data_IF_829053923129
#
_entry.id   IF_829053923129
#
_cell.length_a   1.000
_cell.length_b   1.000
_cell.length_c   1.000
_cell.angle_alpha   90.00
_cell.angle_beta   90.00
_cell.angle_gamma   90.00
#
_symmetry.space_group_name_H-M   'P 1'
#
loop_
_entity.id
_entity.type
_entity.pdbx_description
1 polymer ?
#
# COMPACT_ATOMS: atom_id res chain seq x y z
N UNK A 1 -23.26 -38.52 -6.14
CA UNK A 1 -24.72 -37.51 -7.36
C UNK A 1 -23.92 -36.15 -6.92
N UNK A 2 -23.49 -35.90 -8.15
CA UNK A 2 -23.02 -34.33 -8.23
C UNK A 2 -25.02 -33.80 -8.65
N UNK A 3 -25.25 -32.91 -7.35
CA UNK A 3 -26.78 -32.30 -7.81
C UNK A 3 -26.50 -30.82 -8.51
N UNK A 4 -26.27 -31.04 -9.64
CA UNK A 4 -26.20 -29.48 -10.60
C UNK A 4 -26.60 -28.33 -9.62
N UNK A 5 -26.06 -27.31 -8.92
CA UNK A 5 -26.28 -26.86 -8.01
C UNK A 5 -26.92 -25.40 -9.57
N UNK A 6 -27.98 -25.50 -10.13
CA UNK A 6 -28.32 -23.88 -10.69
C UNK A 6 -28.48 -22.70 -10.08
N UNK A 7 -27.37 -22.32 -10.40
CA UNK A 7 -26.79 -20.91 -9.51
C UNK A 7 -25.64 -21.16 -9.76
N UNK A 8 -25.12 -19.77 -11.02
CA UNK A 8 -23.77 -19.63 -11.01
C UNK A 8 -22.81 -19.01 -9.90
N UNK A 9 -22.41 -19.79 -9.20
CA UNK A 9 -21.05 -19.31 -8.22
C UNK A 9 -19.79 -18.97 -8.80
N UNK A 10 -20.09 -17.78 -8.60
CA UNK A 10 -18.43 -17.49 -8.78
C UNK A 10 -17.73 -16.80 -8.07
N UNK A 11 -16.77 -17.68 -7.30
CA UNK A 11 -15.84 -17.41 -6.41
C UNK A 11 -14.47 -16.39 -6.69
N UNK A 12 -14.40 -15.33 -6.39
CA UNK A 12 -13.24 -14.50 -7.23
C UNK A 12 -12.55 -14.56 -5.33
N UNK A 13 -11.09 -15.58 -5.79
CA UNK A 13 -10.31 -15.90 -4.77
C UNK A 13 -9.36 -15.05 -4.44
N UNK A 14 -9.52 -13.28 -4.06
CA UNK A 14 -8.65 -12.56 -3.32
C UNK A 14 -9.64 -11.55 -2.04
N UNK A 15 -10.64 -12.37 -1.82
CA UNK A 15 -11.19 -11.61 -0.85
C UNK A 15 -12.51 -12.76 -0.75
N UNK A 16 -12.70 -13.06 0.43
CA UNK A 16 -13.06 -14.75 0.72
C UNK A 16 -15.15 -13.99 0.60
N UNK A 17 -15.53 -13.59 -0.30
CA UNK A 17 -16.45 -13.20 -0.65
C UNK A 17 -17.79 -14.29 -1.67
N UNK A 18 -18.36 -14.72 -1.58
CA UNK A 18 -19.59 -15.29 -2.42
C UNK A 18 -20.98 -14.22 -2.77
N UNK A 19 -20.76 -14.23 -4.21
CA UNK A 19 -22.03 -13.69 -4.93
C UNK A 19 -22.99 -14.92 -5.23
N UNK A 20 -24.13 -14.93 -5.21
CA UNK A 20 -25.21 -15.65 -5.45
C UNK A 20 -26.15 -14.85 -6.35
N UNK A 21 -26.20 -14.83 -7.84
CA UNK A 21 -27.56 -14.43 -8.03
C UNK A 21 -28.70 -15.30 -8.98
N UNK A 22 -29.63 -14.54 -8.14
CA UNK A 22 -31.32 -15.49 -8.24
C UNK A 22 -31.83 -14.94 -9.67
N UNK A 23 -31.22 -15.99 -10.61
CA UNK A 23 -30.80 -16.61 -11.67
C UNK A 23 -31.02 -17.94 -12.13
N UNK A 24 -32.55 -18.14 -12.08
CA UNK A 24 -33.49 -19.61 -12.29
C UNK A 24 -34.40 -20.04 -10.77
N UNK A 25 -34.01 -21.22 -10.64
CA UNK A 25 -34.99 -21.73 -9.49
C UNK A 25 -34.56 -21.39 -7.92
N UNK A 26 -33.76 -20.92 -7.81
CA UNK A 26 -33.15 -21.00 -6.50
C UNK A 26 -33.67 -19.37 -5.63
N UNK A 27 -34.42 -19.64 -4.16
CA UNK A 27 -34.43 -18.42 -3.31
C UNK A 27 -33.47 -17.79 -3.01
N UNK A 28 -33.76 -16.26 -2.01
CA UNK A 28 -32.29 -15.71 -2.03
C UNK A 28 -32.73 -16.38 -0.21
N UNK A 29 -33.64 -17.30 0.34
CA UNK A 29 -33.22 -17.58 1.27
C UNK A 29 -32.40 -18.92 1.57
N UNK A 30 -32.37 -19.87 0.34
CA UNK A 30 -31.10 -20.60 -0.22
C UNK A 30 -29.89 -20.53 -0.24
N UNK A 31 -29.52 -19.26 -0.98
CA UNK A 31 -28.82 -18.33 -1.18
C UNK A 31 -27.82 -17.99 -0.09
N UNK A 32 -28.57 -17.11 0.79
CA UNK A 32 -28.36 -17.03 2.39
C UNK A 32 -27.92 -18.07 3.06
N UNK A 33 -28.44 -19.26 3.31
CA UNK A 33 -28.15 -20.07 3.47
C UNK A 33 -26.70 -20.79 3.45
N UNK A 34 -26.56 -20.94 2.09
CA UNK A 34 -25.47 -21.33 1.46
C UNK A 34 -24.13 -20.44 1.90
N UNK A 35 -24.48 -19.42 2.28
CA UNK A 35 -23.07 -18.38 2.67
C UNK A 35 -23.23 -17.19 1.77
N UNK A 36 -24.15 -17.06 1.21
CA UNK A 36 -23.29 -15.53 -0.08
C UNK A 36 -23.32 -14.43 1.05
N UNK A 37 -22.46 -14.11 0.19
CA UNK A 37 -22.73 -12.59 1.33
C UNK A 37 -22.89 -11.67 0.12
N UNK A 38 -23.09 -11.38 -0.84
CA UNK A 38 -23.71 -11.05 -1.95
C UNK A 38 -25.00 -11.70 -2.78
N UNK A 39 -26.65 -10.83 -2.69
CA UNK A 39 -27.25 -11.32 -3.57
C UNK A 39 -27.85 -11.05 -4.65
N UNK A 40 -27.44 -11.00 -5.93
CA UNK A 40 -28.17 -10.35 -6.65
C UNK A 40 -29.59 -10.66 -7.68
N UNK A 41 -29.97 -9.67 -7.86
CA UNK A 41 -30.52 -10.63 -8.96
C UNK A 41 -30.94 -10.54 -9.94
N UNK A 42 -30.04 -9.78 -10.80
CA UNK A 42 -29.51 -10.55 -12.47
C UNK A 42 -28.13 -10.20 -12.38
N UNK A 43 -27.76 -10.52 -13.24
CA UNK A 43 -26.23 -10.65 -13.92
C UNK A 43 -25.84 -8.92 -14.25
N UNK A 44 -26.83 -8.46 -15.15
CA UNK A 44 -26.09 -7.04 -14.66
C UNK A 44 -26.58 -6.09 -13.63
N UNK A 45 -27.24 -6.86 -12.48
CA UNK A 45 -27.09 -6.54 -11.12
C UNK A 45 -25.73 -6.29 -10.40
N UNK A 46 -25.34 -7.52 -10.37
CA UNK A 46 -24.02 -8.35 -10.19
C UNK A 46 -22.57 -7.49 -11.44
N UNK A 47 -22.72 -7.36 -12.29
CA UNK A 47 -21.82 -6.17 -13.19
C UNK A 47 -22.13 -5.48 -12.48
N UNK A 48 -23.10 -4.43 -12.07
CA UNK A 48 -22.88 -3.00 -12.09
C UNK A 48 -22.53 -2.69 -10.43
N UNK A 49 -22.61 -3.68 -9.74
CA UNK A 49 -21.76 -3.81 -7.84
C UNK A 49 -20.45 -4.37 -8.35
N UNK A 50 -20.13 -5.06 -8.90
CA UNK A 50 -18.31 -5.37 -8.94
C UNK A 50 -17.92 -4.14 -10.08
N UNK A 51 -18.44 -3.89 -10.53
CA UNK A 51 -18.10 -2.48 -11.58
C UNK A 51 -18.19 -1.14 -10.68
N UNK A 52 -19.28 -1.24 -9.61
CA UNK A 52 -18.95 0.35 -9.13
C UNK A 52 -18.22 -0.45 -7.63
N UNK A 53 -17.58 -1.78 -7.64
CA UNK A 53 -16.35 -2.02 -6.36
C UNK A 53 -14.91 -1.55 -7.29
N UNK A 54 -14.95 -2.00 -8.27
CA UNK A 54 -14.22 -1.44 -9.09
C UNK A 54 -13.68 -0.37 -9.54
N UNK A 55 -14.54 0.69 -9.76
CA UNK A 55 -14.78 2.06 -10.51
C UNK A 55 -14.67 3.01 -9.10
N UNK A 56 -14.50 2.59 -8.18
CA UNK A 56 -13.93 3.15 -6.69
C UNK A 56 -15.40 3.95 -5.62
N UNK A 57 -16.34 2.81 -5.10
CA UNK A 57 -16.01 3.66 -3.79
C UNK A 57 -15.03 2.52 -2.66
N UNK A 58 -14.09 3.25 -2.66
CA UNK A 58 -12.78 2.29 -1.86
C UNK A 58 -13.42 3.38 -0.93
N UNK A 59 -14.39 2.76 -0.15
CA UNK A 59 -14.89 3.31 1.48
C UNK A 59 -13.07 3.28 1.81
N UNK A 60 -12.70 5.04 2.23
CA UNK A 60 -11.05 4.72 2.83
C UNK A 60 -11.38 3.83 4.08
N UNK A 61 -10.52 2.92 4.28
CA UNK A 61 -10.69 1.90 5.21
C UNK A 61 -10.39 2.84 6.42
N UNK A 62 -10.81 2.09 7.83
CA UNK A 62 -10.09 2.90 8.94
C UNK A 62 -9.06 3.42 9.26
N UNK A 63 -8.02 2.18 9.18
CA UNK A 63 -6.80 2.54 8.64
C UNK A 63 -6.11 3.52 8.48
N UNK A 64 -6.23 3.27 7.05
CA UNK A 64 -6.17 4.29 6.46
C UNK A 64 -6.05 5.85 6.19
N UNK A 65 -7.30 5.69 6.77
CA UNK A 65 -8.06 7.30 7.40
C UNK A 65 -7.52 7.81 7.96
N UNK A 66 -6.92 6.74 9.34
CA UNK A 66 -6.16 7.32 10.45
C UNK A 66 -4.93 7.38 10.15
N UNK A 67 -3.76 6.84 9.53
CA UNK A 67 -2.74 7.15 9.48
C UNK A 67 -2.66 8.13 8.44
N UNK A 68 -3.64 8.38 7.56
CA UNK A 68 -3.40 9.84 7.07
C UNK A 68 -3.76 10.86 7.48
N UNK A 69 -4.53 11.06 8.82
CA UNK A 69 -4.47 12.31 10.18
C UNK A 69 -3.77 12.26 10.81
N UNK A 70 -2.81 10.92 11.08
CA UNK A 70 -1.64 11.24 11.66
C UNK A 70 -0.62 11.61 11.58
N UNK A 71 -0.20 10.82 9.98
CA UNK A 71 0.72 12.16 9.07
C UNK A 71 0.62 13.36 9.09
N UNK A 72 -0.78 14.03 8.80
CA UNK A 72 -0.72 15.84 8.57
C UNK A 72 -0.49 16.10 9.85
N UNK A 73 -1.06 15.32 10.77
CA UNK A 73 -1.05 16.12 12.14
C UNK A 73 0.42 16.34 12.76
N UNK A 74 1.21 15.21 12.60
CA UNK A 74 2.40 15.75 12.58
C UNK A 74 3.22 16.64 11.58
N UNK A 75 2.68 17.42 10.19
CA UNK A 75 2.98 17.79 9.11
C UNK A 75 4.16 16.66 8.42
N UNK A 76 3.92 15.67 8.39
CA UNK A 76 4.36 14.64 7.53
C UNK A 76 4.38 15.22 6.24
N UNK A 77 3.35 15.45 5.66
CA UNK A 77 2.76 15.93 4.45
C UNK A 77 2.29 17.22 4.18
N UNK A 78 3.22 17.61 3.26
CA UNK A 78 3.59 19.01 2.78
C UNK A 78 2.54 19.60 1.19
N UNK A 79 1.74 19.74 1.36
CA UNK A 79 1.12 20.21 -0.34
C UNK A 79 1.63 21.78 -0.18
N UNK A 80 1.97 22.22 -1.20
CA UNK A 80 1.98 23.30 -2.57
C UNK A 80 1.23 23.28 -3.53
N UNK A 81 -0.09 23.13 -3.96
CA UNK A 81 -0.57 23.02 -5.44
C UNK A 81 -0.10 24.49 -6.20
N UNK A 82 0.54 25.44 -5.76
CA UNK A 82 0.70 26.99 -6.07
C UNK A 82 2.02 27.05 -6.46
N UNK A 83 2.99 26.53 -5.78
CA UNK A 83 4.11 26.72 -5.41
C UNK A 83 4.95 25.31 -5.30
N UNK A 84 5.09 24.13 -6.29
CA UNK A 84 5.79 23.13 -5.96
C UNK A 84 6.66 23.31 -5.88
N UNK A 85 7.26 21.83 -4.89
CA UNK A 85 8.36 21.38 -5.03
C UNK A 85 8.84 20.63 -6.01
N UNK A 86 10.12 21.10 -6.41
CA UNK A 86 10.96 20.44 -7.43
C UNK A 86 12.11 18.96 -6.82
N UNK A 87 11.80 17.91 -7.21
CA UNK A 87 12.45 16.96 -6.59
C UNK A 87 13.82 16.76 -7.16
N UNK A 88 14.64 16.27 -6.73
CA UNK A 88 15.76 15.57 -7.32
C UNK A 88 16.16 15.20 -8.47
N UNK A 89 14.82 14.52 -9.11
CA UNK A 89 14.70 13.93 -11.14
C UNK A 89 14.18 14.98 -11.52
N UNK A 90 14.17 16.80 -11.04
CA UNK A 90 13.83 17.53 -12.02
C UNK A 90 12.28 17.95 -12.03
N UNK A 91 11.28 16.56 -11.31
CA UNK A 91 9.79 16.87 -11.18
C UNK A 91 9.58 17.72 -10.35
N UNK A 92 8.01 18.87 -11.22
CA UNK A 92 7.63 19.14 -10.02
C UNK A 92 6.41 18.68 -9.08
N UNK A 93 6.65 19.07 -8.44
CA UNK A 93 5.59 18.12 -6.83
C UNK A 93 5.07 19.24 -6.14
N UNK A 94 3.14 18.63 -6.24
CA UNK A 94 2.60 19.97 -5.17
C UNK A 94 2.59 19.04 -3.62
N UNK A 95 3.32 18.02 -3.42
CA UNK A 95 3.40 17.54 -2.49
C UNK A 95 4.63 16.88 -1.87
N UNK A 96 5.07 17.19 -0.99
CA UNK A 96 6.35 16.37 -0.08
C UNK A 96 5.80 15.62 1.51
N UNK A 97 6.22 14.42 0.94
CA UNK A 97 6.56 13.72 1.96
C UNK A 97 7.22 12.99 3.01
N UNK A 98 7.50 13.13 4.26
CA UNK A 98 8.69 13.09 5.22
C UNK A 98 8.34 12.33 5.93
N UNK A 99 8.31 11.15 5.67
CA UNK A 99 8.11 9.60 7.19
C UNK A 99 8.60 9.76 8.15
N UNK A 100 10.07 10.24 8.25
CA UNK A 100 11.12 10.47 9.43
C UNK A 100 10.60 11.13 10.37
N UNK A 101 9.82 11.97 10.15
CA UNK A 101 9.15 12.64 11.45
C UNK A 101 8.24 11.89 12.19
N UNK A 102 7.88 10.51 12.13
CA UNK A 102 7.00 9.78 12.37
C UNK A 102 8.00 9.44 13.81
N UNK A 103 9.39 9.47 13.54
CA UNK A 103 10.05 9.06 14.90
C UNK A 103 10.91 9.76 15.84
N UNK A 104 10.36 10.87 15.69
CA UNK A 104 10.05 11.87 16.72
C UNK A 104 8.42 12.07 17.12
N UNK A 105 7.65 11.37 16.57
CA UNK A 105 6.37 11.69 17.02
C UNK A 105 5.76 10.49 18.51
N UNK A 106 6.01 10.01 19.44
CA UNK A 106 5.95 9.16 19.44
C UNK A 106 4.54 8.37 19.90
N UNK A 107 3.39 9.23 20.12
CA UNK A 107 1.74 8.05 19.76
C UNK A 107 1.51 8.38 18.24
N UNK A 108 2.20 8.77 17.49
CA UNK A 108 2.10 8.61 16.10
C UNK A 108 2.76 7.82 15.67
N UNK A 109 4.03 7.40 16.06
CA UNK A 109 4.60 6.23 15.62
C UNK A 109 4.33 4.93 16.38
N UNK A 110 3.61 5.13 17.56
CA UNK A 110 3.12 4.21 17.90
C UNK A 110 1.98 3.37 16.87
N UNK A 111 0.91 4.43 16.92
CA UNK A 111 -0.16 3.95 15.43
C UNK A 111 0.66 2.99 14.25
N UNK A 112 1.68 3.88 13.79
CA UNK A 112 2.07 3.50 12.59
C UNK A 112 2.50 1.81 12.98
N UNK A 113 3.61 1.87 13.42
CA UNK A 113 4.17 0.51 14.11
C UNK A 113 3.10 -0.62 14.74
N UNK A 114 2.08 -0.46 15.08
CA UNK A 114 1.44 -1.36 15.71
C UNK A 114 0.06 -1.48 14.25
N UNK A 115 0.13 -0.36 13.07
CA UNK A 115 -0.66 -0.92 11.78
C UNK A 115 0.25 -1.57 11.10
N UNK A 116 1.72 -1.49 10.71
CA UNK A 116 2.52 -2.21 10.10
C UNK A 116 2.63 -3.45 10.80
N UNK A 117 2.53 -3.92 12.06
CA UNK A 117 2.77 -5.39 12.78
C UNK A 117 1.12 -6.05 12.19
N UNK A 118 0.02 -5.41 12.41
CA UNK A 118 -1.58 -5.80 12.01
C UNK A 118 -1.39 -5.80 10.65
N UNK A 119 -0.52 -5.57 9.77
CA UNK A 119 -0.35 -5.49 8.05
C UNK A 119 -0.20 -7.03 8.01
N UNK A 120 1.48 -6.96 8.32
CA UNK A 120 2.15 -8.34 8.60
C UNK A 120 1.47 -9.56 8.90
N UNK A 121 0.93 -9.49 10.01
CA UNK A 121 0.09 -10.50 10.46
C UNK A 121 -0.94 -10.96 9.87
N UNK A 122 -1.72 -10.10 9.15
CA UNK A 122 -3.04 -10.44 8.05
C UNK A 122 -2.67 -10.65 6.69
N UNK A 123 -1.51 -10.04 6.08
CA UNK A 123 -1.36 -10.50 4.69
C UNK A 123 -0.15 -11.18 4.82
N UNK A 124 0.93 -11.69 5.16
CA UNK A 124 2.27 -12.06 5.15
C UNK A 124 2.16 -12.82 6.94
N UNK A 125 1.07 -13.83 7.28
CA UNK A 125 1.19 -14.60 8.45
C UNK A 125 2.31 -15.59 8.47
N UNK A 126 2.89 -16.25 7.40
CA UNK A 126 4.30 -16.77 7.31
C UNK A 126 5.69 -16.18 7.92
N UNK A 127 5.84 -14.68 7.70
CA UNK A 127 6.87 -13.82 7.77
C UNK A 127 7.68 -14.77 8.63
N UNK A 128 9.03 -14.91 8.81
CA UNK A 128 10.19 -15.11 9.86
C UNK A 128 10.97 -13.98 9.79
N UNK A 129 11.35 -13.14 8.92
CA UNK A 129 11.88 -11.93 9.33
C UNK A 129 11.79 -10.65 8.88
N UNK A 130 11.88 -10.04 9.33
CA UNK A 130 11.81 -8.35 8.57
C UNK A 130 12.93 -7.60 8.12
N UNK A 131 13.11 -7.19 6.66
CA UNK A 131 13.92 -6.30 6.07
C UNK A 131 13.60 -4.84 5.94
N UNK A 132 14.26 -4.00 6.57
CA UNK A 132 14.15 -2.56 6.69
C UNK A 132 14.96 -2.43 5.15
N UNK A 133 14.19 -1.06 4.30
CA UNK A 133 14.84 -0.38 3.39
C UNK A 133 15.83 0.58 4.35
N UNK A 134 17.18 0.58 3.41
CA UNK A 134 17.65 2.20 4.17
C UNK A 134 17.36 3.53 3.10
N UNK A 135 17.08 4.39 3.97
CA UNK A 135 17.60 4.53 5.46
C UNK A 135 16.25 4.46 6.34
N UNK A 136 14.91 5.35 5.67
CA UNK A 136 13.96 5.49 6.70
C UNK A 136 13.33 4.09 6.88
N UNK A 137 13.19 2.92 6.56
CA UNK A 137 12.62 1.90 6.84
C UNK A 137 13.35 0.73 7.98
N UNK A 138 14.32 1.08 8.12
CA UNK A 138 14.67 0.69 9.70
C UNK A 138 14.30 0.76 10.52
N UNK A 139 14.50 1.93 11.42
CA UNK A 139 13.65 1.81 12.67
C UNK A 139 12.65 1.22 12.40
N UNK A 140 11.36 1.40 11.67
CA UNK A 140 10.23 1.10 11.34
C UNK A 140 10.18 -0.61 11.78
N UNK A 141 11.55 -1.26 10.42
CA UNK A 141 11.24 -2.77 10.43
C UNK A 141 12.12 -3.18 12.42
N UNK A 142 12.72 -2.08 12.95
CA UNK A 142 13.24 -2.66 13.91
C UNK A 142 12.32 -2.41 15.33
N UNK A 143 11.63 -1.51 15.16
CA UNK A 143 10.43 -1.42 16.08
C UNK A 143 9.15 -2.49 16.16
N UNK A 144 9.03 -2.79 15.17
CA UNK A 144 7.82 -3.99 14.44
C UNK A 144 8.47 -5.49 14.52
N UNK A 145 9.61 -5.51 14.23
CA UNK A 145 10.35 -6.50 14.75
C UNK A 145 10.48 -7.21 16.40
N UNK A 146 10.79 -5.83 16.78
CA UNK A 146 10.59 -6.17 18.26
C UNK A 146 9.17 -6.79 18.76
N UNK A 147 8.61 -5.95 18.39
CA UNK A 147 6.84 -6.05 19.12
C UNK A 147 6.20 -7.28 18.45
N UNK A 148 6.72 -8.07 17.09
CA UNK A 148 6.51 -9.36 16.37
C UNK A 148 7.51 -10.31 16.79
N UNK A 149 8.78 -9.90 17.86
CA UNK A 149 9.54 -11.12 18.32
C UNK A 149 10.38 -11.85 17.32
N UNK A 150 10.49 -10.89 16.17
CA UNK A 150 11.08 -11.39 14.79
C UNK A 150 12.35 -11.48 14.49
N UNK A 151 12.83 -12.17 14.04
CA UNK A 151 14.49 -11.57 13.32
C UNK A 151 14.29 -10.11 12.54
N UNK A 152 15.58 -9.13 12.57
CA UNK A 152 15.37 -8.35 11.72
C UNK A 152 16.83 -7.88 11.22
N UNK A 153 16.94 -7.05 9.64
CA UNK A 153 18.04 -6.78 9.42
C UNK A 153 17.43 -5.94 8.33
N UNK A 154 18.05 -5.20 7.37
CA UNK A 154 18.14 -4.35 6.46
C UNK A 154 19.05 -4.23 5.13
N UNK A 155 18.72 -3.51 4.27
CA UNK A 155 19.44 -3.41 3.07
C UNK A 155 20.31 -1.93 2.89
N UNK A 156 21.38 -1.75 2.57
CA UNK A 156 22.35 -0.79 2.31
C UNK A 156 22.07 -0.34 1.06
N UNK A 157 21.70 1.25 1.14
CA UNK A 157 21.54 1.54 -0.76
C UNK A 157 22.78 1.21 -1.57
N UNK A 158 24.23 0.96 -0.86
CA UNK A 158 25.28 0.85 -1.89
C UNK A 158 26.34 0.00 -1.10
N UNK A 159 27.07 -0.93 -2.11
CA UNK A 159 28.26 -1.73 -1.78
C UNK A 159 28.81 -1.25 -1.06
N UNK A 160 30.10 -1.66 -0.32
CA UNK A 160 31.60 -0.88 0.73
C UNK A 160 32.07 -1.03 -0.52
N UNK A 161 32.80 -0.38 -1.23
CA UNK A 161 34.04 -0.42 -1.96
C UNK A 161 35.29 -1.53 -1.39
N UNK A 162 35.37 -1.57 -0.46
CA UNK A 162 36.40 -2.67 0.26
C UNK A 162 35.77 -3.86 1.06
N UNK A 163 35.96 -5.11 0.44
CA UNK A 163 36.19 -6.19 1.05
C UNK A 163 34.90 -6.99 1.04
N UNK A 164 33.67 -6.31 1.23
CA UNK A 164 32.76 -7.16 1.44
C UNK A 164 31.70 -6.60 0.75
N UNK A 165 31.09 -7.68 -0.42
CA UNK A 165 30.11 -7.65 -1.22
C UNK A 165 28.75 -7.81 -0.45
N UNK A 166 28.59 -8.16 1.13
CA UNK A 166 27.15 -7.94 1.45
C UNK A 166 26.72 -6.59 1.78
N UNK A 167 25.50 -6.44 0.77
CA UNK A 167 24.75 -5.32 1.29
C UNK A 167 23.48 -5.44 2.46
N UNK A 168 23.72 -6.83 2.48
CA UNK A 168 22.69 -7.38 3.60
C UNK A 168 23.17 -7.20 5.77
N UNK A 169 22.85 -6.00 6.15
CA UNK A 169 22.98 -6.04 7.71
C UNK A 169 22.04 -6.84 8.29
N UNK A 170 22.69 -7.51 9.10
CA UNK A 170 22.23 -8.73 9.95
C UNK A 170 22.21 -10.27 9.44
N UNK A 171 21.48 -11.19 10.07
CA UNK A 171 22.01 -12.52 9.50
C UNK A 171 20.17 -13.06 8.84
N UNK A 172 20.86 -13.54 7.04
CA UNK A 172 19.74 -14.04 6.33
C UNK A 172 20.10 -15.38 5.91
N UNK A 173 19.04 -16.19 6.04
CA UNK A 173 19.33 -17.69 5.94
C UNK A 173 18.67 -18.04 4.39
N UNK A 174 18.88 -19.43 3.36
CA UNK A 174 18.53 -19.02 2.34
C UNK A 174 17.18 -19.89 2.69
N UNK A 175 16.25 -19.42 1.85
CA UNK A 175 14.64 -20.03 1.85
C UNK A 175 13.85 -19.28 3.11
N UNK A 176 14.25 -17.85 3.60
CA UNK A 176 14.02 -17.73 4.70
C UNK A 176 12.67 -16.85 4.11
N UNK A 177 11.54 -16.64 4.77
CA UNK A 177 10.90 -16.08 4.25
C UNK A 177 10.55 -14.52 4.84
N UNK A 178 10.64 -13.36 3.72
CA UNK A 178 11.05 -12.34 4.62
C UNK A 178 9.56 -11.21 4.40
N UNK A 179 9.33 -10.13 4.76
CA UNK A 179 8.67 -8.76 4.84
C UNK A 179 9.61 -8.03 4.69
N UNK A 180 9.63 -6.72 3.64
CA UNK A 180 10.07 -5.52 3.70
C UNK A 180 9.48 -4.93 4.41
N UNK A 181 9.76 -3.69 5.08
CA UNK A 181 9.72 -2.42 5.64
C UNK A 181 10.18 -1.40 5.02
N UNK A 182 8.91 -0.81 4.32
CA UNK A 182 9.45 0.26 3.40
C UNK A 182 8.95 1.85 4.14
N UNK A 183 9.13 2.86 4.60
CA UNK A 183 8.71 4.18 4.67
C UNK A 183 7.63 4.85 3.64
N UNK A 184 8.17 5.01 2.59
CA UNK A 184 7.48 5.17 1.29
C UNK A 184 7.68 4.57 -0.40
N UNK A 185 6.69 4.36 -0.98
CA UNK A 185 7.17 3.93 -2.29
C UNK A 185 6.61 5.06 -3.35
N UNK A 186 7.31 5.31 -4.30
CA UNK A 186 6.90 6.39 -5.10
C UNK A 186 6.98 5.55 -6.65
N UNK A 187 8.18 5.49 -7.32
CA UNK A 187 8.17 4.80 -8.80
C UNK A 187 9.01 3.62 -8.19
N UNK A 188 9.08 2.78 -7.30
CA UNK A 188 9.50 1.27 -6.84
C UNK A 188 10.71 1.39 -7.19
N UNK A 189 11.94 2.02 -7.27
CA UNK A 189 13.02 1.82 -7.63
C UNK A 189 14.00 1.25 -6.66
N UNK A 190 13.84 1.90 -5.29
CA UNK A 190 14.47 1.83 -4.12
C UNK A 190 14.31 0.92 -3.37
N UNK A 191 13.14 -0.08 -3.21
CA UNK A 191 12.48 -1.39 -2.42
C UNK A 191 12.88 -2.36 -3.76
N UNK A 192 12.78 -1.96 -4.95
CA UNK A 192 12.69 -3.47 -5.93
C UNK A 192 14.11 -3.84 -5.93
N UNK A 193 14.80 -2.51 -5.50
CA UNK A 193 16.84 -3.30 -5.57
C UNK A 193 16.99 -3.63 -4.29
N UNK A 194 16.47 -3.22 -3.08
CA UNK A 194 16.32 -4.30 -1.78
C UNK A 194 15.74 -5.66 -2.22
N UNK A 195 14.69 -5.72 -2.72
CA UNK A 195 14.22 -7.02 -3.00
C UNK A 195 14.93 -8.03 -3.94
N UNK A 196 15.66 -7.30 -5.06
CA UNK A 196 16.70 -7.92 -5.71
C UNK A 196 17.61 -8.57 -5.04
N UNK A 197 18.28 -7.34 -4.19
CA UNK A 197 19.43 -8.28 -3.04
C UNK A 197 18.54 -8.89 -2.30
N UNK A 198 18.21 -9.37 -1.67
CA UNK A 198 17.28 -10.38 -1.11
C UNK A 198 17.01 -11.53 -1.52
N UNK A 199 16.66 -11.49 -2.54
CA UNK A 199 16.12 -12.85 -3.60
C UNK A 199 17.58 -13.11 -4.25
N UNK A 200 18.23 -12.70 -4.52
CA UNK A 200 20.17 -12.76 -4.79
C UNK A 200 20.68 -13.84 -3.91
N UNK A 201 20.65 -13.00 -2.51
CA UNK A 201 21.28 -13.82 -1.45
C UNK A 201 20.11 -15.14 -1.11
N UNK A 202 19.13 -15.51 -1.48
CA UNK A 202 18.60 -16.80 -1.71
C UNK A 202 17.27 -16.89 -0.89
N UNK A 203 16.81 -15.13 -0.28
CA UNK A 203 15.40 -15.10 0.25
C UNK A 203 13.84 -15.55 -0.24
N UNK A 204 13.08 -15.68 0.14
CA UNK A 204 11.73 -15.55 0.01
C UNK A 204 11.16 -14.72 0.16
N UNK A 205 11.35 -13.60 -0.94
CA UNK A 205 10.41 -12.37 -0.35
C UNK A 205 8.99 -12.46 -0.77
N UNK A 206 8.14 -12.25 0.55
CA UNK A 206 6.89 -12.51 0.05
C UNK A 206 6.05 -10.76 -0.42
N UNK A 207 7.05 -9.73 0.31
CA UNK A 207 5.89 -8.94 -0.23
C UNK A 207 6.68 -7.43 0.42
N UNK A 208 6.24 -6.55 0.18
CA UNK A 208 6.19 -5.02 0.94
C UNK A 208 5.21 -4.71 1.69
N UNK A 209 5.48 -4.54 2.97
CA UNK A 209 4.61 -3.38 4.08
C UNK A 209 5.35 -2.29 3.42
N UNK A 210 4.41 -0.64 3.25
CA UNK A 210 4.94 0.59 3.55
C UNK A 210 4.14 1.03 4.28
N UNK A 211 4.38 2.33 5.01
CA UNK A 211 3.54 3.33 5.68
C UNK A 211 2.99 4.32 4.15
N UNK A 212 3.19 4.72 3.10
CA UNK A 212 3.00 5.41 2.34
C UNK A 212 2.86 5.73 0.72
N UNK A 213 2.17 5.00 -0.33
CA UNK A 213 2.54 5.32 -1.46
C UNK A 213 1.89 6.47 -2.52
N UNK A 214 2.44 6.90 -2.80
CA UNK A 214 1.88 7.88 -4.44
C UNK A 214 1.01 7.03 -5.07
N UNK A 215 1.43 5.92 -5.46
CA UNK A 215 0.35 4.95 -5.92
C UNK A 215 0.52 5.24 -7.76
N UNK A 216 1.42 5.88 -8.07
CA UNK A 216 2.26 6.18 -9.70
C UNK A 216 1.92 4.81 -9.94
N UNK A 217 1.63 5.47 -11.64
CA UNK A 217 1.35 4.15 -12.75
C UNK A 217 2.85 3.31 -12.67
N UNK A 218 3.82 4.05 -13.06
CA UNK A 218 5.34 3.47 -12.68
C UNK A 218 5.47 2.69 -12.00
N UNK A 219 5.38 3.46 -10.73
CA UNK A 219 5.50 2.32 -9.68
C UNK A 219 4.76 0.89 -9.41
N UNK A 220 3.50 0.97 -10.05
CA UNK A 220 2.43 0.23 -9.87
C UNK A 220 3.10 -0.92 -10.89
N UNK A 221 3.07 -0.36 -11.97
CA UNK A 221 3.84 -1.28 -12.96
C UNK A 221 5.31 -2.20 -12.52
N UNK A 222 6.05 -1.67 -12.17
CA UNK A 222 7.57 -1.98 -11.71
C UNK A 222 7.29 -2.97 -10.85
N UNK A 223 6.05 -2.75 -9.56
CA UNK A 223 6.36 -3.76 -8.95
C UNK A 223 5.38 -4.95 -9.39
N UNK A 224 4.45 -5.18 -10.07
CA UNK A 224 3.68 -5.82 -10.90
C UNK A 224 4.63 -6.84 -11.47
N UNK A 225 5.58 -6.18 -12.35
CA UNK A 225 6.92 -6.92 -13.75
C UNK A 225 7.85 -7.22 -12.78
N UNK A 226 8.29 -7.05 -11.17
CA UNK A 226 8.88 -7.64 -10.88
C UNK A 226 8.03 -9.27 -9.50
N UNK A 227 7.20 -8.99 -9.72
CA UNK A 227 6.16 -9.90 -8.96
C UNK A 227 6.23 -9.87 -7.60
N UNK A 228 6.29 -8.21 -6.95
CA UNK A 228 6.07 -7.64 -5.80
C UNK A 228 4.88 -7.21 -5.19
N UNK A 229 4.24 -7.81 -4.20
CA UNK A 229 3.04 -6.83 -3.69
C UNK A 229 3.48 -5.92 -2.89
N UNK A 230 3.40 -4.66 -2.75
CA UNK A 230 3.03 -4.09 -1.60
C UNK A 230 1.89 -3.82 -0.93
N UNK A 231 1.89 -3.50 0.22
CA UNK A 231 0.57 -3.16 0.65
C UNK A 231 1.02 -1.70 1.72
N UNK A 232 -0.08 -0.59 1.72
CA UNK A 232 0.88 0.40 2.28
C UNK A 232 -0.57 0.90 3.11
N UNK A 233 -0.25 1.22 4.52
CA UNK A 233 -1.10 1.53 5.42
C UNK A 233 -1.79 2.99 4.88
N UNK A 234 -1.11 3.47 3.99
CA UNK A 234 -2.42 5.07 2.92
C UNK A 234 -1.71 5.36 1.89
N UNK A 235 -2.26 5.98 1.58
CA UNK A 235 -1.89 6.30 -0.05
C UNK A 235 -2.19 7.92 0.00
N UNK A 236 -1.92 8.40 -1.53
CA UNK A 236 -1.72 9.52 -1.79
C UNK A 236 -3.26 10.12 -2.05
N UNK A 237 -4.31 9.18 -2.59
CA UNK A 237 -5.62 9.52 -2.46
C UNK A 237 -6.33 9.92 -1.13
N UNK A 238 -5.84 9.29 -0.31
CA UNK A 238 -6.95 9.19 0.93
C UNK A 238 -6.15 10.70 1.58
N UNK A 239 -4.78 10.91 1.38
CA UNK A 239 -3.90 11.98 2.20
C UNK A 239 -4.31 13.27 1.51
N UNK A 240 -4.57 13.52 0.62
CA UNK A 240 -5.06 14.58 -0.59
C UNK A 240 -6.77 14.30 0.06
N UNK A 241 -7.92 13.71 0.09
CA UNK A 241 -9.23 13.75 0.45
C UNK A 241 -9.29 13.98 2.16
N UNK A 242 -8.64 13.14 2.64
CA UNK A 242 -8.49 13.62 4.51
C UNK A 242 -8.04 15.29 4.36
N UNK A 243 -6.87 15.51 3.43
CA UNK A 243 -6.22 17.36 3.51
C UNK A 243 -7.78 18.22 3.48
N UNK A 244 -8.47 17.86 2.21
CA UNK A 244 -9.00 19.00 1.75
C UNK A 244 -10.13 18.48 3.28
N UNK A 245 -10.79 17.49 3.50
CA UNK A 245 -11.81 17.23 4.60
C UNK A 245 -11.29 18.38 6.01
N UNK A 246 -9.87 18.73 6.35
CA UNK A 246 -9.43 18.65 7.44
C UNK A 246 -9.14 20.46 7.20
N UNK A 247 -9.13 20.85 5.69
CA UNK A 247 -8.48 22.06 5.20
C UNK A 247 -7.66 22.57 5.25
N UNK A 248 -6.56 21.38 5.46
CA UNK A 248 -5.19 21.75 5.04
C UNK A 248 -4.88 22.30 3.48
N UNK A 249 -5.69 21.96 2.38
CA UNK A 249 -6.19 22.39 1.07
C UNK A 249 -7.24 22.55 0.83
N UNK A 250 -7.48 23.21 -0.13
CA UNK A 250 -8.60 23.46 -0.67
C UNK A 250 -9.68 22.43 -1.11
N UNK A 251 -10.74 22.11 -1.47
CA UNK A 251 -11.56 21.25 -2.09
C UNK A 251 -10.99 20.89 -3.43
N UNK A 252 -10.96 22.26 -4.16
CA UNK A 252 -10.78 22.24 -5.58
C UNK A 252 -9.40 22.05 -6.27
N UNK A 253 -8.30 22.03 -4.86
CA UNK A 253 -6.85 21.73 -5.21
C UNK A 253 -6.65 19.50 -5.48
N UNK A 254 -7.85 19.09 -5.10
CA UNK A 254 -7.88 17.62 -5.13
C UNK A 254 -7.66 17.22 -6.26
N UNK A 255 -8.63 17.31 -7.12
CA UNK A 255 -8.29 17.61 -8.69
C UNK A 255 -6.70 17.58 -9.62
N UNK A 256 -5.94 18.38 -8.67
CA UNK A 256 -4.72 18.96 -9.53
C UNK A 256 -4.05 17.91 -8.63
N UNK A 257 -4.03 17.68 -7.37
CA UNK A 257 -3.37 16.71 -6.93
C UNK A 257 -3.45 15.26 -7.78
N UNK A 258 -4.67 15.21 -7.64
CA UNK A 258 -4.95 13.55 -8.57
C UNK A 258 -4.28 13.97 -9.78
N UNK A 259 -3.84 15.13 -10.29
CA UNK A 259 -3.41 14.96 -11.83
C UNK A 259 -2.11 14.47 -12.00
N UNK A 260 -1.58 15.34 -10.98
CA UNK A 260 0.03 15.32 -10.61
C UNK A 260 0.04 13.50 -10.66
N UNK A 261 -0.65 13.00 -9.81
CA UNK A 261 -0.94 11.59 -9.25
C UNK A 261 -0.25 10.47 -10.24
N UNK A 262 -1.41 11.24 -11.70
CA UNK A 262 -1.78 10.41 -12.59
C UNK A 262 -0.39 9.94 -14.01
N UNK A 263 -0.51 11.62 -13.82
CA UNK A 263 1.24 11.73 -14.69
C UNK A 263 1.89 12.86 -14.02
N UNK A 264 3.07 12.35 -13.12
CA UNK A 264 4.01 13.61 -12.24
C UNK A 264 4.99 13.96 -13.93
N UNK A 265 4.43 13.90 -14.96
CA UNK A 265 5.39 14.94 -16.19
C UNK A 265 4.68 15.53 -16.79
N UNK A 266 3.17 15.47 -16.75
CA UNK A 266 2.62 16.58 -16.85
C UNK A 266 2.45 17.75 -15.95
N UNK A 267 2.26 19.03 -16.71
CA UNK A 267 2.52 20.49 -15.05
C UNK A 267 1.73 20.94 -15.64
N UNK A 268 0.53 20.67 -16.59
CA UNK A 268 -1.00 21.20 -16.66
C UNK A 268 -1.80 21.63 -15.03
N UNK A 269 -1.65 20.55 -14.01
CA UNK A 269 -1.81 21.14 -12.80
C UNK A 269 -1.37 22.31 -11.96
N UNK A 270 -0.34 22.82 -12.45
CA UNK A 270 0.73 23.99 -11.89
C UNK A 270 0.05 25.17 -12.67
N UNK A 271 -1.01 26.00 -11.86
CA UNK A 271 -1.14 27.15 -11.83
C UNK A 271 -2.82 26.68 -12.02
N UNK A 272 -3.63 27.71 -10.90
CA UNK A 272 -5.13 26.95 -10.78
C UNK A 272 -6.11 27.91 -12.16
N UNK A 273 -6.91 27.04 -12.51
CA UNK A 273 -7.76 27.74 -13.24
C UNK A 273 -8.42 28.92 -13.13
N UNK A 274 -7.73 29.92 -13.70
CA UNK A 274 -8.43 31.58 -13.74
C UNK A 274 -10.06 31.52 -13.87
#
# INVERSE_FOLDING_TARGET
>A
MLRSLVGSEMCIRDSIRTAGILYGYGTREELAQAGADLICRTPEEFTKIMLSEQQGDKRMNATERKIAEDLLSIRAVFFRPDEPFTWASGIKSPVYCDNRLILTAPDVRTEVETAIMQTIEREYPQAEVLMGTSTAGIAHAAIVGHMMKLPMGYVRGSSKDHGRQNQIEGRLEKGQKVVVVEDLVSTGGSVLDVVKVLRAAGAEVLGVVSIFTYGMKKGLERLAAAKVRNVSLTNFDVIAQVAAEQKYIKPEDVARLLQFRNDPSDESWIGGTN
#
